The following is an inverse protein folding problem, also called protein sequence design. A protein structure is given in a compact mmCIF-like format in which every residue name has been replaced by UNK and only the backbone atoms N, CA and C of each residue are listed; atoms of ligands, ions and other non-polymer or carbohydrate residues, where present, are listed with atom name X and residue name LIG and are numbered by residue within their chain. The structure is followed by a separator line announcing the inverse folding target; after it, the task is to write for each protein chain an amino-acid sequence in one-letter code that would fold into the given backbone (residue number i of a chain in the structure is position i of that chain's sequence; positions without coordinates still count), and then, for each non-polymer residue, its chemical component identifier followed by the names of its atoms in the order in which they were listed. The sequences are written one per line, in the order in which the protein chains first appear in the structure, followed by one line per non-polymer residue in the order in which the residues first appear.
data_IF_472171898039
#
_entry.id   IF_472171898039
#
_cell.length_a   1.000
_cell.length_b   1.000
_cell.length_c   1.000
_cell.angle_alpha   90.00
_cell.angle_beta   90.00
_cell.angle_gamma   90.00
#
_symmetry.space_group_name_H-M   'P 1'
#
loop_
_entity.id
_entity.type
_entity.pdbx_description
1 polymer ?
#
# COMPACT_ATOMS: atom_id res chain seq x y z
N UNK A 1 19.67 -7.46 -25.35
CA UNK A 1 18.83 -6.13 -24.73
C UNK A 1 19.79 -6.19 -23.58
N UNK A 2 19.93 -4.89 -23.02
CA UNK A 2 21.21 -4.43 -22.23
C UNK A 2 20.01 -4.11 -21.23
N UNK A 3 19.78 -5.18 -20.33
CA UNK A 3 19.07 -4.46 -18.73
C UNK A 3 19.52 -3.72 -18.19
N UNK A 4 19.38 -2.06 -18.33
CA UNK A 4 20.20 -0.96 -17.52
C UNK A 4 19.76 -0.80 -16.19
N UNK A 5 18.77 -1.76 -15.61
CA UNK A 5 18.29 -1.27 -14.68
C UNK A 5 18.74 -2.40 -13.30
N UNK A 6 19.64 -3.67 -13.43
CA UNK A 6 19.85 -4.69 -13.21
C UNK A 6 21.57 -4.40 -12.02
N UNK A 7 21.94 -3.54 -11.79
CA UNK A 7 23.01 -3.17 -11.06
C UNK A 7 22.88 -2.11 -9.75
N UNK A 8 22.19 -1.43 -9.75
CA UNK A 8 21.75 -0.80 -8.62
C UNK A 8 20.59 -1.59 -7.83
N UNK A 9 21.43 -2.68 -6.50
CA UNK A 9 20.63 -3.38 -6.04
C UNK A 9 19.34 -2.60 -5.29
N UNK A 10 18.43 -3.36 -5.14
CA UNK A 10 17.39 -2.65 -4.31
C UNK A 10 17.56 -1.84 -3.19
N UNK A 11 16.79 -0.49 -3.58
CA UNK A 11 17.16 0.27 -2.42
C UNK A 11 17.11 0.13 -0.95
N UNK A 12 17.33 0.44 -0.08
CA UNK A 12 17.28 0.14 1.76
C UNK A 12 15.72 0.28 1.51
N UNK A 13 15.15 1.18 0.98
CA UNK A 13 14.23 2.28 0.99
C UNK A 13 13.01 0.88 0.60
N UNK A 14 12.78 0.49 -0.59
CA UNK A 14 12.10 -0.60 -1.34
C UNK A 14 12.19 -1.38 -0.03
N UNK A 15 13.16 -2.15 0.46
CA UNK A 15 12.87 -2.90 1.10
C UNK A 15 12.34 -3.49 2.38
N UNK A 16 12.22 -1.76 3.06
CA UNK A 16 11.54 -1.32 4.13
C UNK A 16 9.65 -1.47 3.83
N UNK A 17 9.65 -1.43 2.50
CA UNK A 17 8.31 -1.53 2.12
C UNK A 17 7.66 -2.91 1.73
N UNK A 18 8.71 -4.00 1.48
CA UNK A 18 8.80 -5.12 1.24
C UNK A 18 8.40 -5.87 2.19
N UNK A 19 9.21 -5.49 3.16
CA UNK A 19 8.99 -6.08 4.85
C UNK A 19 7.39 -5.60 5.59
N UNK A 20 7.35 -4.22 5.14
CA UNK A 20 5.94 -3.61 5.89
C UNK A 20 4.88 -4.39 5.10
N UNK A 21 4.96 -4.70 3.35
CA UNK A 21 3.60 -5.40 2.93
C UNK A 21 3.56 -6.63 3.46
N UNK A 22 4.86 -7.69 3.58
CA UNK A 22 4.55 -8.80 4.04
C UNK A 22 4.38 -8.95 5.74
N UNK A 23 4.75 -7.66 6.40
CA UNK A 23 4.35 -7.69 7.80
C UNK A 23 2.62 -8.32 8.04
N UNK A 24 1.76 -7.68 6.65
CA UNK A 24 0.22 -8.04 6.99
C UNK A 24 -0.50 -8.63 5.97
N UNK A 25 0.40 -9.87 5.67
CA UNK A 25 0.48 -11.03 4.86
C UNK A 25 0.40 -10.46 3.69
N UNK A 26 0.10 -9.48 2.92
CA UNK A 26 1.16 -9.84 1.42
C UNK A 26 1.91 -10.18 0.56
N UNK A 27 2.02 -10.62 -0.14
CA UNK A 27 3.12 -11.38 -0.66
C UNK A 27 4.14 -10.18 -1.31
N UNK A 28 5.65 -9.75 -1.49
CA UNK A 28 6.08 -8.62 -1.88
C UNK A 28 5.93 -8.24 -3.69
N UNK A 29 6.37 -10.05 -3.52
CA UNK A 29 6.09 -10.45 -5.63
C UNK A 29 4.53 -9.85 -6.22
N UNK A 30 3.57 -10.08 -5.10
CA UNK A 30 2.38 -9.29 -5.76
C UNK A 30 2.34 -8.06 -5.84
N UNK A 31 3.15 -6.85 -5.07
CA UNK A 31 3.09 -5.66 -5.23
C UNK A 31 3.79 -5.29 -6.52
N UNK A 32 3.50 -4.31 -7.49
CA UNK A 32 4.16 -4.08 -8.82
C UNK A 32 5.97 -3.43 -8.18
N UNK A 33 6.80 -3.29 -8.93
CA UNK A 33 7.93 -2.88 -8.27
C UNK A 33 7.39 -0.90 -8.50
N UNK A 34 6.93 -0.72 -9.54
CA UNK A 34 6.21 0.78 -10.05
C UNK A 34 5.43 1.29 -8.38
N UNK A 35 4.43 0.44 -7.85
CA UNK A 35 4.05 0.78 -6.82
C UNK A 35 4.80 0.92 -5.63
N UNK A 36 5.82 0.28 -5.54
CA UNK A 36 6.98 -0.01 -4.34
C UNK A 36 7.90 1.52 -4.42
N UNK A 37 8.21 1.53 -5.62
CA UNK A 37 8.69 3.30 -5.65
C UNK A 37 8.11 4.58 -5.84
N UNK A 38 6.50 4.61 -6.22
CA UNK A 38 5.78 5.76 -5.64
C UNK A 38 5.56 5.47 -3.89
N UNK A 39 5.32 4.64 -3.57
CA UNK A 39 4.96 4.59 -1.97
C UNK A 39 6.10 5.19 -1.55
N UNK A 40 7.49 4.62 -1.77
CA UNK A 40 8.97 5.46 -1.48
C UNK A 40 9.00 7.28 -1.54
N UNK A 41 8.67 7.40 -3.00
CA UNK A 41 8.39 9.00 -3.59
C UNK A 41 7.43 9.85 -2.30
N UNK A 42 6.14 8.93 -2.00
CA UNK A 42 5.55 9.59 -1.08
C UNK A 42 5.50 9.81 0.43
N UNK A 43 6.17 8.83 0.61
CA UNK A 43 6.83 8.51 1.96
C UNK A 43 7.85 9.70 2.38
N UNK A 44 8.82 9.90 1.28
CA UNK A 44 9.94 11.34 1.45
C UNK A 44 9.01 12.43 1.39
N UNK A 45 7.92 12.70 1.30
CA UNK A 45 7.30 13.96 0.82
C UNK A 45 6.65 14.55 2.54
N UNK A 46 6.81 12.94 3.37
CA UNK A 46 6.24 13.16 4.61
C UNK A 46 7.43 13.41 5.90
N UNK A 47 7.38 14.55 7.17
CA UNK A 47 7.91 14.61 8.14
C UNK A 47 9.10 13.30 8.46
N UNK A 48 7.88 12.01 8.67
CA UNK A 48 8.50 10.87 8.83
C UNK A 48 9.75 9.99 7.86
N UNK A 49 9.69 10.57 6.54
CA UNK A 49 10.15 9.97 6.07
C UNK A 49 9.89 8.45 5.66
N UNK A 50 10.71 7.81 4.94
CA UNK A 50 11.41 6.16 4.99
C UNK A 50 11.57 5.87 5.75
N UNK A 51 10.61 5.11 6.73
CA UNK A 51 10.98 4.44 8.35
C UNK A 51 10.55 3.26 8.41
N UNK A 52 11.04 2.08 9.25
CA UNK A 52 10.44 0.91 9.37
C UNK A 52 8.99 0.62 9.98
N UNK A 53 8.03 2.33 10.82
CA UNK A 53 6.94 2.42 10.92
C UNK A 53 6.31 2.95 9.93
N UNK A 54 6.47 3.75 9.39
CA UNK A 54 5.98 4.43 8.20
C UNK A 54 5.65 3.49 6.79
N UNK A 55 6.74 2.53 6.83
CA UNK A 55 6.87 1.90 5.62
C UNK A 55 5.77 0.58 5.90
N UNK A 56 5.46 0.26 7.52
CA UNK A 56 4.34 -0.54 8.07
C UNK A 56 3.24 -0.56 7.83
N UNK A 57 2.64 1.36 8.60
CA UNK A 57 1.60 1.87 8.30
C UNK A 57 1.17 2.23 6.77
N UNK A 58 1.83 2.18 5.85
CA UNK A 58 1.84 2.27 4.47
C UNK A 58 1.36 0.99 4.15
N UNK A 59 2.22 -0.37 4.44
CA UNK A 59 1.82 -1.60 4.08
C UNK A 59 0.88 -2.02 4.42
N UNK A 60 0.49 -1.81 5.66
CA UNK A 60 -1.22 -2.28 6.56
C UNK A 60 -2.31 -1.60 5.41
N UNK A 61 -2.37 -0.33 5.22
CA UNK A 61 -3.20 -0.11 3.76
C UNK A 61 -3.17 -0.94 2.31
N UNK A 62 -1.59 -0.91 1.84
CA UNK A 62 -1.63 -1.41 0.82
C UNK A 62 -2.41 -2.71 0.58
N UNK A 63 -2.09 -3.78 1.67
CA UNK A 63 -2.36 -4.96 2.29
C UNK A 63 -4.14 -5.17 2.20
N UNK A 64 -4.50 -4.61 3.24
CA UNK A 64 -6.00 -3.74 3.19
C UNK A 64 -6.57 -3.51 1.47
N UNK A 65 -5.97 -3.05 0.88
CA UNK A 65 -6.48 -2.34 -0.48
C UNK A 65 -6.51 -3.53 -1.78
N UNK A 66 -5.13 -4.54 -1.75
CA UNK A 66 -4.69 -5.25 -2.45
C UNK A 66 -5.30 -6.60 -1.94
N UNK A 67 -5.42 -7.32 -0.58
CA UNK A 67 -6.17 -8.70 -0.16
C UNK A 67 -7.62 -8.65 -0.37
N UNK A 68 -7.79 -7.52 0.24
CA UNK A 68 -9.51 -7.17 0.55
C UNK A 68 -10.03 -7.61 1.53
N UNK A 69 -10.77 -7.42 2.47
CA UNK A 69 -11.57 -7.46 3.55
C UNK A 69 -11.03 -9.02 4.13
N UNK A 70 -11.84 -10.06 3.26
CA UNK A 70 -11.50 -11.31 4.24
C UNK A 70 -10.45 -12.13 4.50
N UNK A 71 -9.63 -11.83 3.39
CA UNK A 71 -8.04 -12.84 3.57
C UNK A 71 -7.00 -11.40 4.53
N UNK A 72 -7.67 -10.25 4.26
CA UNK A 72 -6.57 -9.25 5.29
C UNK A 72 -7.10 -9.66 6.53
N UNK A 73 -8.61 -10.11 7.00
CA UNK A 73 -9.02 -10.16 8.07
C UNK A 73 -8.32 -11.57 8.72
N UNK A 74 -7.86 -12.67 7.51
CA UNK A 74 -7.70 -13.57 8.23
C UNK A 74 -6.05 -14.02 8.60
N UNK A 75 -5.32 -12.87 8.03
CA UNK A 75 -3.85 -12.86 7.98
C UNK A 75 -3.79 -11.93 9.39
N UNK A 76 -4.38 -10.84 9.93
CA UNK A 76 -4.30 -10.38 10.65
C UNK A 76 -5.13 -9.61 11.53
N UNK A 77 -6.42 -10.35 11.77
CA UNK A 77 -7.32 -10.00 12.66
C UNK A 77 -8.00 -8.83 12.35
N UNK A 78 -9.89 -9.38 13.01
CA UNK A 78 -10.70 -8.08 13.45
C UNK A 78 -10.09 -7.10 13.41
N UNK A 79 -9.18 -6.49 14.49
CA UNK A 79 -9.05 -5.26 15.23
C UNK A 79 -8.44 -4.97 14.11
N UNK A 80 -7.15 -5.60 13.04
CA UNK A 80 -6.40 -4.68 12.51
C UNK A 80 -7.34 -4.24 11.20
N UNK A 81 -8.10 -5.07 10.55
CA UNK A 81 -9.31 -5.11 9.74
C UNK A 81 -9.82 -3.80 9.80
N UNK A 82 -10.81 -3.12 10.85
CA UNK A 82 -11.57 -2.31 11.55
C UNK A 82 -10.36 -0.66 11.24
N UNK A 83 -9.70 -0.94 11.99
CA UNK A 83 -8.48 0.46 11.64
C UNK A 83 -8.16 0.59 10.08
N UNK A 84 -7.91 -0.63 9.47
CA UNK A 84 -7.66 -0.61 8.01
C UNK A 84 -8.49 0.28 7.17
N UNK A 85 -9.96 -0.11 7.63
CA UNK A 85 -10.96 -0.19 6.66
C UNK A 85 -11.50 1.85 7.61
N UNK A 86 -11.40 1.63 8.75
CA UNK A 86 -11.51 3.01 9.46
C UNK A 86 -10.50 4.43 8.26
N UNK A 87 -9.30 4.20 8.23
CA UNK A 87 -8.24 4.66 7.77
C UNK A 87 -8.55 4.79 5.63
N UNK A 88 -9.08 4.14 5.31
CA UNK A 88 -9.62 3.86 3.78
C UNK A 88 -11.23 4.94 3.91
N UNK A 89 -11.85 4.65 5.01
CA UNK A 89 -12.78 5.98 4.90
C UNK A 89 -12.36 7.30 5.20
N UNK A 90 -11.89 7.71 6.14
CA UNK A 90 -10.99 8.84 6.31
C UNK A 90 -10.39 9.41 5.13
N UNK A 91 -9.69 8.77 4.26
CA UNK A 91 -9.36 8.99 3.49
C UNK A 91 -9.89 9.43 2.15
N UNK A 92 -11.02 8.51 1.92
CA UNK A 92 -11.95 9.37 0.88
C UNK A 92 -12.78 10.41 1.33
N UNK A 93 -12.43 10.23 2.54
CA UNK A 93 -13.42 12.05 3.00
C UNK A 93 -11.90 13.23 2.60
N UNK A 94 -10.87 12.90 3.37
CA UNK A 94 -10.41 13.87 3.03
C UNK A 94 -9.49 14.53 1.68
N UNK A 95 -9.13 13.50 0.86
CA UNK A 95 -9.25 13.48 -0.61
C UNK A 95 -7.67 13.63 -0.76
N UNK A 96 -7.13 14.29 -0.28
CA UNK A 96 -5.18 14.73 -0.82
C UNK A 96 -4.24 14.00 0.41
N UNK A 97 -5.03 13.49 1.83
CA UNK A 97 -3.65 12.33 2.63
C UNK A 97 -2.90 11.36 1.88
N UNK A 98 -1.68 11.04 2.21
CA UNK A 98 -1.04 10.00 2.38
C UNK A 98 -1.69 9.02 2.29
N UNK A 99 -2.63 8.68 3.05
CA UNK A 99 -3.77 7.70 2.87
C UNK A 99 -4.65 7.04 1.51
N UNK A 100 -5.23 8.65 1.10
CA UNK A 100 -6.03 8.68 0.15
C UNK A 100 -4.97 8.88 -1.38
N UNK A 101 -3.81 9.20 -1.39
CA UNK A 101 -2.98 8.54 -2.27
C UNK A 101 -2.28 7.44 -2.83
N UNK A 102 -2.33 6.32 -1.52
CA UNK A 102 -1.68 4.95 -1.07
C UNK A 102 -2.65 4.19 -2.22
N UNK A 103 -3.97 4.63 -1.75
CA UNK A 103 -5.74 3.73 -2.10
C UNK A 103 -5.73 4.31 -3.46
N UNK A 104 -5.83 5.61 -3.92
CA UNK A 104 -5.93 5.79 -5.55
C UNK A 104 -4.42 5.23 -6.21
N UNK A 105 -3.10 5.05 -6.06
CA UNK A 105 -2.56 4.36 -6.76
C UNK A 105 -2.60 2.81 -6.70
N UNK A 106 -3.14 2.52 -5.87
CA UNK A 106 -3.85 0.83 -5.66
C UNK A 106 -5.14 0.79 -6.86
N UNK A 107 -5.61 1.67 -6.67
CA UNK A 107 -6.16 2.06 -8.05
C UNK A 107 -5.87 2.01 -9.57
N UNK A 108 -5.10 3.28 -9.56
CA UNK A 108 -3.97 3.27 -10.91
C UNK A 108 -3.31 2.24 -11.16
N UNK A 109 -2.70 1.59 -10.11
CA UNK A 109 -2.33 0.39 -10.78
C UNK A 109 -2.82 -0.97 -10.76
N UNK A 110 -4.42 -0.87 -10.75
CA UNK A 110 -4.79 -1.93 -10.97
C UNK A 110 -4.99 -2.97 -9.94
N UNK A 111 -4.42 -2.99 -9.12
CA UNK A 111 -4.11 -4.03 -7.78
C UNK A 111 -5.18 -3.87 -6.50
N UNK A 112 -5.76 -2.85 -6.54
CA UNK A 112 -7.17 -2.80 -5.43
C UNK A 112 -8.08 -4.29 -6.00
N UNK A 113 -8.49 -4.61 -4.56
CA UNK A 113 -9.17 -5.77 -4.93
C UNK A 113 -10.27 -4.92 -4.85
N UNK A 114 -11.49 -6.04 -5.76
CA UNK A 114 -12.65 -5.56 -6.09
C UNK A 114 -13.70 -5.41 -5.29
N UNK A 115 -13.66 -6.19 -4.13
CA UNK A 115 -14.59 -5.88 -2.94
C UNK A 115 -14.55 -4.96 -1.97
N UNK A 116 -13.21 -4.20 -2.28
CA UNK A 116 -12.55 -3.09 -1.82
C UNK A 116 -13.41 -2.16 -2.58
N UNK A 117 -13.22 -1.68 -3.83
CA UNK A 117 -13.78 -0.89 -4.78
C UNK A 117 -15.06 -0.92 -4.65
N UNK A 118 -15.54 -2.18 -4.48
CA UNK A 118 -17.26 -2.19 -4.62
C UNK A 118 -17.90 -1.17 -3.50
N UNK A 119 -16.95 -1.62 -2.04
CA UNK A 119 -17.44 -1.17 -0.91
C UNK A 119 -17.56 0.56 -0.60
N UNK A 120 -16.55 1.20 -1.62
CA UNK A 120 -16.44 2.48 -1.16
C UNK A 120 -16.50 3.12 -2.61
N UNK A 121 -17.13 2.68 -4.00
CA UNK A 121 -17.65 2.86 -4.95
C UNK A 121 -15.87 3.70 -5.43
N UNK A 122 -15.15 3.04 -5.10
CA UNK A 122 -13.93 3.60 -6.06
C UNK A 122 -13.55 4.13 -7.52
N UNK A 123 -13.12 5.25 -7.98
CA UNK A 123 -13.00 5.04 -9.20
C UNK A 123 -11.48 6.07 -9.45
N UNK A 124 -10.73 5.88 -10.27
CA UNK A 124 -9.51 6.45 -10.97
C UNK A 124 -10.21 6.44 -12.74
N UNK A 125 -10.51 8.47 -12.76
CA UNK A 125 -10.38 8.97 -13.97
C UNK A 125 -9.21 9.03 -14.33
#
# INVERSE_FOLDING_TARGET
MVSLFGLFGRSREVRLIEDGVRAHGLHKALVPDAVKFTVVRLLKETPEGVSPESTHRAGELLAWCMLGEDEFTENNGTVSARHADARVAEAIESGDSLDAQLVLLTLQAKVCHPAIIDRYDLSAE
#
